data_IF_341164892084
#
_entry.id   IF_341164892084
#
_cell.length_a   1.000
_cell.length_b   1.000
_cell.length_c   1.000
_cell.angle_alpha   90.00
_cell.angle_beta   90.00
_cell.angle_gamma   90.00
#
_symmetry.space_group_name_H-M   'P 1'
#
loop_
_entity.id
_entity.type
_entity.pdbx_description
1 polymer ?
#
# COMPACT_ATOMS: atom_id res chain seq x y z
N UNK A 1 -26.04 23.84 -6.66
CA UNK A 1 -24.57 24.04 -7.59
C UNK A 1 -23.59 25.29 -7.47
N UNK A 2 -23.99 26.27 -7.31
CA UNK A 2 -23.31 27.58 -6.68
C UNK A 2 -22.68 27.24 -5.21
N UNK A 3 -22.74 27.06 -4.29
CA UNK A 3 -22.12 26.56 -3.50
C UNK A 3 -21.56 25.45 -3.21
N UNK A 4 -21.52 24.52 -4.17
CA UNK A 4 -19.85 23.29 -4.00
C UNK A 4 -19.06 24.28 -4.60
N UNK A 5 -19.19 25.14 -5.75
CA UNK A 5 -18.28 25.48 -6.30
C UNK A 5 -17.76 26.53 -4.77
N UNK A 6 -18.20 27.29 -4.27
CA UNK A 6 -17.79 28.27 -3.34
C UNK A 6 -17.05 27.58 -2.39
N UNK A 7 -17.70 26.61 -2.03
CA UNK A 7 -16.89 25.79 -0.78
C UNK A 7 -15.44 25.17 -1.21
N UNK A 8 -15.56 24.40 -2.84
CA UNK A 8 -14.50 24.17 -3.15
C UNK A 8 -12.95 25.12 -3.09
N UNK A 9 -13.42 26.57 -3.92
CA UNK A 9 -12.57 27.35 -3.47
C UNK A 9 -11.81 28.28 -2.11
N UNK A 10 -12.86 27.77 -1.47
CA UNK A 10 -13.10 28.39 -0.33
C UNK A 10 -11.63 27.25 0.72
N UNK A 11 -11.70 26.13 0.54
CA UNK A 11 -11.14 24.93 0.61
C UNK A 11 -9.46 25.31 -0.17
N UNK A 12 -9.36 25.93 -1.09
CA UNK A 12 -8.05 25.52 -1.54
C UNK A 12 -7.79 26.59 -1.07
N UNK A 13 -8.31 27.67 -0.81
CA UNK A 13 -7.75 29.65 0.12
C UNK A 13 -7.29 28.48 1.24
N UNK A 14 -8.09 27.94 2.04
CA UNK A 14 -7.81 27.22 3.61
C UNK A 14 -6.35 26.23 3.62
N UNK A 15 -6.81 25.68 2.22
CA UNK A 15 -5.47 24.86 2.03
C UNK A 15 -4.06 25.85 1.76
N UNK A 16 -4.21 26.32 0.78
CA UNK A 16 -2.88 27.31 0.94
C UNK A 16 -2.21 27.96 2.35
N UNK A 17 -3.16 28.08 2.86
CA UNK A 17 -3.38 29.26 4.53
C UNK A 17 -2.62 28.31 5.55
N UNK A 18 -2.59 26.69 4.89
CA UNK A 18 -2.02 26.12 6.23
C UNK A 18 -3.23 25.38 6.76
N UNK A 19 -4.78 26.01 6.49
CA UNK A 19 -5.99 25.69 7.21
C UNK A 19 -6.59 25.08 7.17
N UNK A 20 -5.68 22.53 7.24
CA UNK A 20 -6.26 22.19 6.75
C UNK A 20 -7.20 21.31 7.05
N UNK A 21 -8.07 21.32 8.45
CA UNK A 21 -9.20 21.11 9.31
C UNK A 21 -10.21 22.14 9.00
N UNK A 22 -10.00 23.33 8.26
CA UNK A 22 -11.31 23.94 7.51
C UNK A 22 -11.23 23.99 6.01
N UNK A 23 -9.91 23.19 5.61
CA UNK A 23 -10.10 22.68 3.86
C UNK A 23 -11.02 21.73 3.96
N UNK A 24 -10.62 20.78 4.89
CA UNK A 24 -11.27 19.69 4.89
C UNK A 24 -12.60 19.62 4.66
N UNK A 25 -12.99 20.41 5.36
CA UNK A 25 -14.80 20.88 6.03
C UNK A 25 -15.51 21.36 4.47
N UNK A 26 -14.29 22.01 4.04
CA UNK A 26 -15.15 22.16 2.65
C UNK A 26 -15.11 22.19 1.59
N UNK A 27 -13.92 21.10 1.66
CA UNK A 27 -13.85 20.04 0.10
C UNK A 27 -15.17 18.68 0.36
N UNK A 28 -15.48 18.68 1.96
CA UNK A 28 -16.76 17.41 2.19
C UNK A 28 -18.06 18.06 1.70
N UNK A 29 -18.33 19.46 1.86
CA UNK A 29 -19.22 20.37 1.81
C UNK A 29 -19.20 20.64 0.07
N UNK A 30 -18.18 20.26 -0.62
CA UNK A 30 -18.17 20.79 -1.95
C UNK A 30 -18.61 19.51 -3.04
N UNK A 31 -18.66 18.34 -1.78
CA UNK A 31 -18.82 16.96 -2.37
C UNK A 31 -17.69 16.14 -2.94
N UNK A 32 -16.56 16.39 -2.48
CA UNK A 32 -15.00 15.85 -2.98
C UNK A 32 -14.39 15.25 -1.56
N UNK A 33 -14.94 13.79 -1.11
CA UNK A 33 -14.75 13.28 -0.09
C UNK A 33 -13.42 12.61 -0.35
N UNK A 34 -13.10 12.36 -1.17
CA UNK A 34 -11.33 11.50 -1.19
C UNK A 34 -10.45 12.85 -0.79
N UNK A 35 -10.32 14.31 -1.32
CA UNK A 35 -9.68 15.23 -0.89
C UNK A 35 -9.87 15.51 0.68
N UNK A 36 -11.19 15.71 1.07
CA UNK A 36 -11.16 15.91 2.77
C UNK A 36 -10.90 14.86 3.42
N UNK A 37 -10.91 13.26 3.19
CA UNK A 37 -9.98 12.33 3.60
C UNK A 37 -8.29 12.53 3.91
N UNK A 38 -8.23 12.79 2.60
CA UNK A 38 -6.33 13.06 2.63
C UNK A 38 -5.78 14.10 3.30
N UNK A 39 -6.98 15.03 3.27
CA UNK A 39 -6.27 16.16 4.71
C UNK A 39 -6.91 15.95 6.39
N UNK A 40 -7.99 15.12 6.43
CA UNK A 40 -8.16 14.67 7.80
C UNK A 40 -7.04 13.47 7.74
N UNK A 41 -6.52 12.61 7.23
CA UNK A 41 -5.41 11.49 7.26
C UNK A 41 -4.02 12.43 7.67
N UNK A 42 -4.01 13.66 7.44
CA UNK A 42 -2.91 14.33 7.55
C UNK A 42 -2.32 14.95 8.50
N UNK A 43 -3.92 15.56 8.86
CA UNK A 43 -4.22 16.36 10.70
C UNK A 43 -4.18 15.25 11.56
N UNK A 44 -4.53 13.82 11.07
CA UNK A 44 -4.53 12.64 12.31
C UNK A 44 -5.62 12.51 12.72
N UNK A 45 -6.48 13.49 11.89
CA UNK A 45 -7.98 12.83 12.28
C UNK A 45 -8.78 11.65 11.44
N UNK A 46 -8.40 10.52 11.99
CA UNK A 46 -8.29 9.30 11.11
C UNK A 46 -9.52 8.85 11.98
N UNK A 47 -11.03 8.94 12.34
CA UNK A 47 -12.31 8.36 12.29
C UNK A 47 -12.69 9.41 11.08
N UNK A 48 -12.51 10.64 10.86
CA UNK A 48 -13.09 11.63 9.94
C UNK A 48 -12.90 10.86 8.41
N UNK A 49 -11.35 10.71 8.71
CA UNK A 49 -10.85 10.13 7.51
C UNK A 49 -11.47 8.83 6.75
N UNK A 50 -11.89 8.67 7.54
CA UNK A 50 -12.23 6.97 7.78
C UNK A 50 -14.11 7.41 7.24
N UNK A 51 -14.56 7.76 7.72
CA UNK A 51 -16.06 8.13 6.78
C UNK A 51 -16.08 8.42 5.67
N UNK A 52 -15.20 9.43 5.12
CA UNK A 52 -14.69 10.18 4.59
C UNK A 52 -13.88 9.21 2.69
N UNK A 53 -13.60 8.44 3.38
CA UNK A 53 -12.82 7.48 2.16
C UNK A 53 -14.01 6.82 1.65
N UNK A 54 -14.53 6.20 3.01
CA UNK A 54 -16.06 5.14 2.77
C UNK A 54 -17.16 5.87 2.04
N UNK A 55 -17.68 7.56 1.69
CA UNK A 55 -18.04 7.85 1.53
C UNK A 55 -17.73 8.15 -0.03
N UNK A 56 -16.34 8.13 -0.37
CA UNK A 56 -16.05 8.31 -1.47
C UNK A 56 -15.91 6.77 -2.01
N UNK A 57 -15.98 5.49 -1.86
CA UNK A 57 -16.00 4.29 -1.84
C UNK A 57 -14.33 3.38 -1.93
N UNK A 58 -13.69 4.12 -1.35
CA UNK A 58 -12.08 4.03 -0.93
C UNK A 58 -12.10 2.85 0.29
N UNK A 59 -13.27 1.37 0.36
CA UNK A 59 -13.02 0.70 1.38
C UNK A 59 -11.86 0.38 1.98
N UNK A 60 -11.00 -0.42 0.63
CA UNK A 60 -9.53 -1.22 1.30
C UNK A 60 -9.05 0.29 1.84
N UNK A 61 -8.86 1.70 1.84
CA UNK A 61 -8.18 2.48 2.47
C UNK A 61 -8.85 2.96 4.00
N UNK A 62 -10.04 2.61 4.12
CA UNK A 62 -11.04 3.02 5.12
C UNK A 62 -10.43 2.13 5.85
N UNK A 63 -11.10 0.89 5.62
CA UNK A 63 -10.40 -0.98 6.15
C UNK A 63 -9.05 -0.79 7.10
N UNK A 64 -8.04 -0.46 6.27
CA UNK A 64 -6.87 -0.08 6.30
C UNK A 64 -6.56 1.01 7.87
N UNK A 65 -7.42 1.91 7.52
CA UNK A 65 -7.44 3.23 8.42
C UNK A 65 -7.65 2.85 9.75
N UNK A 66 -8.90 1.76 9.75
CA UNK A 66 -10.01 1.21 10.93
C UNK A 66 -8.66 0.39 11.80
N UNK A 67 -8.28 -0.33 10.79
CA UNK A 67 -7.14 -1.68 11.86
C UNK A 67 -6.17 -1.38 12.07
N UNK A 68 -5.45 -0.55 11.48
CA UNK A 68 -3.98 -0.25 11.10
C UNK A 68 -4.18 0.69 12.60
N UNK A 69 -4.81 1.87 12.41
CA UNK A 69 -4.83 3.37 13.25
C UNK A 69 -5.56 3.61 13.99
N UNK A 70 -6.85 2.52 14.43
CA UNK A 70 -7.88 2.54 15.53
C UNK A 70 -8.37 1.30 16.28
N UNK A 71 -7.49 0.35 15.74
CA UNK A 71 -7.32 -0.81 16.20
C UNK A 71 -8.83 -1.26 16.28
N UNK A 72 -9.67 -1.37 15.36
CA UNK A 72 -10.53 -1.87 15.30
C UNK A 72 -11.01 -2.94 14.00
N UNK A 73 -10.73 -4.19 14.47
CA UNK A 73 -10.87 -5.64 13.46
C UNK A 73 -12.15 -5.59 12.93
N UNK A 74 -13.01 -5.57 13.72
CA UNK A 74 -14.51 -5.92 13.44
C UNK A 74 -15.17 -5.35 12.55
N UNK A 75 -14.75 -3.84 12.85
CA UNK A 75 -15.38 -2.74 11.37
C UNK A 75 -14.62 -3.25 10.15
N UNK A 76 -13.32 -3.01 10.49
CA UNK A 76 -12.65 -2.91 9.19
C UNK A 76 -13.26 -4.35 8.30
N UNK A 77 -13.21 -5.51 8.94
CA UNK A 77 -14.07 -6.13 8.45
C UNK A 77 -15.62 -6.15 7.84
N UNK A 78 -16.33 -5.07 8.43
CA UNK A 78 -17.61 -4.74 8.41
C UNK A 78 -17.60 -4.31 6.63
N UNK A 79 -16.43 -3.04 6.49
CA UNK A 79 -15.89 -2.30 5.26
C UNK A 79 -15.61 -3.23 4.03
N UNK A 80 -14.70 -4.16 4.57
CA UNK A 80 -13.84 -5.07 3.78
C UNK A 80 -14.41 -6.39 3.79
N UNK A 81 -15.53 -6.46 3.12
CA UNK A 81 -16.04 -7.94 4.07
C UNK A 81 -15.66 -9.42 3.25
N UNK A 82 -14.98 -8.86 1.88
CA UNK A 82 -14.01 -9.77 1.37
C UNK A 82 -12.73 -9.30 0.50
N UNK A 83 -12.01 -10.49 -0.02
CA UNK A 83 -11.09 -9.27 -0.71
C UNK A 83 -11.61 -9.50 -2.38
N UNK A 84 -12.40 -9.73 -2.77
CA UNK A 84 -13.17 -10.08 -4.37
C UNK A 84 -11.94 -10.38 -5.27
N UNK A 85 -10.46 -10.74 -5.23
CA UNK A 85 -9.41 -10.89 -5.66
C UNK A 85 -8.74 -10.00 -5.72
N UNK A 86 -8.81 -8.82 -5.16
CA UNK A 86 -8.10 -7.12 -4.66
C UNK A 86 -7.02 -7.81 -3.74
N UNK A 87 -5.93 -7.06 -4.08
CA UNK A 87 -4.69 -7.40 -3.22
C UNK A 87 -4.56 -6.34 -1.72
N UNK A 88 -5.05 -5.15 -2.22
CA UNK A 88 -5.26 -3.80 -1.14
C UNK A 88 -6.41 -4.69 -0.01
N UNK A 89 -7.91 -5.34 -0.55
CA UNK A 89 -8.34 -6.12 0.46
C UNK A 89 -8.01 -6.89 1.82
N UNK A 90 -7.30 -7.50 0.58
CA UNK A 90 -6.61 -9.16 1.22
C UNK A 90 -5.98 -8.97 2.56
N UNK A 91 -4.67 -7.91 2.24
CA UNK A 91 -4.12 -7.19 3.07
C UNK A 91 -4.90 -6.89 4.38
N UNK A 92 -5.71 -5.82 3.79
CA UNK A 92 -6.43 -5.39 5.21
C UNK A 92 -7.21 -6.84 6.04
N UNK A 93 -7.80 -7.70 5.24
CA UNK A 93 -8.39 -8.74 6.34
C UNK A 93 -7.25 -9.59 6.99
N UNK A 94 -5.85 -9.33 6.49
CA UNK A 94 -4.79 -10.25 7.02
C UNK A 94 -4.34 -9.15 8.32
N UNK A 95 -4.24 -7.77 8.40
CA UNK A 95 -4.10 -7.01 9.27
C UNK A 95 -4.29 -7.36 10.08
N UNK A 96 -6.24 -7.72 9.64
CA UNK A 96 -7.19 -8.06 10.87
C UNK A 96 -7.07 -9.32 11.82
N UNK A 97 -6.65 -10.11 11.11
CA UNK A 97 -6.19 -11.29 11.69
C UNK A 97 -5.23 -11.57 12.88
N UNK A 98 -4.18 -10.36 11.98
CA UNK A 98 -2.92 -10.07 12.94
C UNK A 98 -4.01 -9.26 14.31
N UNK A 99 -4.25 -8.48 14.38
CA UNK A 99 -4.88 -7.68 15.27
C UNK A 99 -5.55 -8.57 16.26
N UNK A 100 -6.15 -9.45 15.88
CA UNK A 100 -7.27 -10.72 16.34
C UNK A 100 -6.29 -11.81 17.19
N UNK A 101 -5.05 -12.07 17.00
CA UNK A 101 -4.13 -12.62 17.38
C UNK A 101 -4.36 -14.47 16.54
N UNK A 102 -4.76 -14.41 15.57
CA UNK A 102 -4.47 -15.33 14.39
C UNK A 102 -3.53 -15.46 14.01
N UNK A 103 -3.75 -16.88 13.78
CA UNK A 103 -1.91 -17.29 12.99
C UNK A 103 -1.40 -16.42 12.41
N UNK A 104 0.00 -16.44 12.18
CA UNK A 104 0.20 -15.80 11.20
C UNK A 104 1.01 -16.32 9.83
N UNK A 105 0.50 -17.90 9.93
CA UNK A 105 0.33 -18.62 8.20
C UNK A 105 -0.45 -17.64 7.81
N UNK A 106 -1.65 -17.23 8.39
CA UNK A 106 -3.05 -17.12 7.59
C UNK A 106 -2.66 -15.72 6.83
N UNK A 107 -1.66 -14.68 6.93
CA UNK A 107 -1.45 -13.62 5.96
C UNK A 107 -0.75 -14.05 4.78
N UNK A 108 0.29 -15.16 4.63
CA UNK A 108 0.94 -15.69 3.68
C UNK A 108 0.30 -15.62 2.00
N UNK A 109 -1.23 -16.37 1.82
CA UNK A 109 -1.85 -15.82 0.86
C UNK A 109 -2.09 -14.53 -0.04
N UNK A 110 -2.26 -13.36 1.43
CA UNK A 110 -2.62 -12.13 0.84
C UNK A 110 -1.04 -11.26 0.28
N UNK A 111 0.16 -11.74 0.99
CA UNK A 111 1.30 -11.17 0.46
C UNK A 111 1.96 -11.99 -0.54
N UNK A 112 1.48 -13.52 -0.96
CA UNK A 112 1.99 -13.66 -2.04
C UNK A 112 0.89 -12.91 -3.52
N UNK A 113 0.00 -12.83 -3.15
CA UNK A 113 -0.91 -11.68 -3.89
C UNK A 113 -0.19 -10.27 -4.69
N UNK A 114 -0.20 -9.84 -3.08
CA UNK A 114 0.84 -8.49 -3.57
C UNK A 114 2.20 -8.56 -3.99
N UNK A 115 3.26 -9.54 -3.82
CA UNK A 115 4.02 -9.96 -4.77
C UNK A 115 3.56 -10.08 -5.95
N UNK A 116 2.66 -11.41 -6.59
CA UNK A 116 2.23 -11.32 -7.90
C UNK A 116 2.22 -9.73 -8.86
N UNK A 117 1.07 -9.05 -7.69
CA UNK A 117 1.18 -7.65 -8.55
C UNK A 117 2.42 -6.57 -8.32
N UNK A 118 2.63 -6.80 -7.66
CA UNK A 118 4.59 -5.85 -7.67
C UNK A 118 5.45 -6.34 -8.53
N UNK A 119 5.45 -7.18 -8.96
CA UNK A 119 6.56 -8.13 -9.96
C UNK A 119 5.48 -7.73 -11.70
N UNK A 120 4.51 -7.40 -11.76
CA UNK A 120 3.86 -7.41 -12.75
C UNK A 120 4.16 -6.26 -13.50
N UNK A 121 4.97 -5.86 -14.21
CA UNK A 121 5.55 -4.30 -15.18
C UNK A 121 4.15 -4.03 -15.94
N UNK A 122 3.33 -5.26 -16.70
CA UNK A 122 2.45 -4.41 -17.50
C UNK A 122 1.10 -4.23 -17.18
N UNK A 123 0.77 -4.87 -16.01
CA UNK A 123 -0.02 -5.02 -14.60
C UNK A 123 -1.18 -3.62 -14.35
N UNK A 124 -0.86 -1.95 -14.89
CA UNK A 124 -1.46 -1.16 -14.67
C UNK A 124 -1.01 -0.13 -13.57
N UNK A 125 -1.30 1.42 -13.75
CA UNK A 125 -0.63 2.60 -13.55
C UNK A 125 -0.46 2.67 -12.35
N UNK A 126 1.25 3.44 -12.15
CA UNK A 126 1.33 4.39 -10.50
C UNK A 126 -0.18 4.96 -10.16
N UNK A 127 -0.12 4.96 -8.85
CA UNK A 127 0.51 4.58 -7.81
C UNK A 127 0.41 3.19 -6.59
N UNK A 128 1.49 2.53 -6.87
CA UNK A 128 1.19 1.26 -6.26
C UNK A 128 1.88 1.34 -4.35
N UNK A 129 2.43 2.57 -3.76
CA UNK A 129 3.36 2.99 -2.93
C UNK A 129 2.51 2.46 -1.58
N UNK A 130 0.68 2.30 -2.23
CA UNK A 130 0.51 1.73 -0.50
C UNK A 130 0.44 0.12 -0.91
N UNK A 131 0.20 -0.73 -1.95
CA UNK A 131 0.58 -1.87 -1.53
C UNK A 131 1.31 -2.20 -0.86
N UNK A 132 2.91 -1.93 -1.86
CA UNK A 132 4.29 -2.32 -1.00
C UNK A 132 4.02 -2.26 0.19
N UNK A 133 4.11 -1.02 0.77
CA UNK A 133 3.67 -0.14 2.30
C UNK A 133 3.44 -1.00 3.24
N UNK A 134 1.82 -1.70 2.77
CA UNK A 134 0.96 -2.09 3.49
C UNK A 134 1.46 -3.78 3.35
N UNK A 135 1.83 -4.32 2.21
CA UNK A 135 2.30 -6.05 2.36
C UNK A 135 3.77 -6.04 3.34
N UNK A 136 4.61 -4.82 3.55
CA UNK A 136 5.72 -4.95 4.49
C UNK A 136 5.27 -5.01 5.82
N UNK A 137 4.03 -3.73 5.88
CA UNK A 137 3.89 -3.64 7.59
C UNK A 137 2.94 -4.72 8.04
N UNK A 138 2.06 -5.69 7.08
CA UNK A 138 1.90 -6.80 7.93
C UNK A 138 2.74 -7.78 7.47
N UNK A 139 3.79 -8.02 6.94
CA UNK A 139 4.71 -9.00 7.55
C UNK A 139 5.39 -8.84 8.44
N UNK A 140 5.92 -7.43 8.61
CA UNK A 140 6.68 -6.95 9.85
C UNK A 140 6.09 -7.21 11.10
N UNK A 141 4.88 -7.07 10.70
CA UNK A 141 3.55 -7.57 12.39
C UNK A 141 3.88 -8.80 12.64
N UNK A 142 3.88 -9.80 11.92
CA UNK A 142 3.85 -11.18 11.49
C UNK A 142 4.72 -11.86 11.93
N UNK A 143 6.18 -11.49 11.97
CA UNK A 143 7.37 -11.70 12.20
C UNK A 143 8.23 -12.23 10.94
N UNK A 144 7.93 -12.09 9.77
CA UNK A 144 8.23 -12.82 8.54
C UNK A 144 8.90 -11.64 7.66
N UNK A 145 9.76 -11.47 7.95
CA UNK A 145 11.31 -11.09 7.36
C UNK A 145 11.74 -11.43 6.22
N UNK A 146 11.16 -12.88 5.87
CA UNK A 146 11.70 -13.21 4.63
C UNK A 146 10.28 -12.80 3.82
N UNK A 147 9.61 -13.27 3.91
CA UNK A 147 8.45 -12.33 3.21
C UNK A 147 8.43 -10.68 2.49
N UNK A 148 8.98 -9.85 3.48
CA UNK A 148 9.70 -8.28 3.98
C UNK A 148 10.39 -8.65 2.39
N UNK A 149 11.71 -9.40 2.49
CA UNK A 149 12.76 -9.85 1.67
C UNK A 149 12.03 -9.99 0.01
N UNK A 150 10.89 -10.89 -0.01
CA UNK A 150 10.21 -11.37 -1.13
C UNK A 150 9.40 -10.04 -1.92
N UNK A 151 8.70 -9.44 -1.36
CA UNK A 151 7.94 -8.06 -1.26
C UNK A 151 8.75 -7.11 -2.30
N UNK A 152 9.95 -6.42 -1.47
CA UNK A 152 10.97 -5.55 -2.08
C UNK A 152 11.48 -6.64 -3.20
N UNK A 153 12.01 -7.18 -3.49
CA UNK A 153 12.52 -8.71 -4.50
C UNK A 153 11.03 -8.16 -5.66
N UNK A 154 10.01 -8.51 -5.72
CA UNK A 154 8.77 -8.61 -6.48
C UNK A 154 9.05 -6.64 -6.95
N UNK A 155 8.89 -5.99 -6.05
CA UNK A 155 8.72 -4.51 -6.13
C UNK A 155 9.76 -4.15 -7.46
N UNK A 156 11.26 -4.44 -7.01
CA UNK A 156 12.60 -4.24 -8.27
C UNK A 156 11.88 -5.01 -9.41
N UNK A 157 11.55 -6.41 -9.71
CA UNK A 157 11.26 -6.89 -10.37
C UNK A 157 10.37 -6.41 -11.98
N UNK A 158 9.26 -5.72 -10.91
CA UNK A 158 8.09 -4.81 -11.65
C UNK A 158 9.07 -3.74 -11.83
N UNK A 159 10.21 -3.00 -11.49
CA UNK A 159 10.18 -1.89 -12.01
C UNK A 159 10.06 -0.82 -10.87
N UNK A 160 9.23 -0.94 -9.73
CA UNK A 160 9.08 0.16 -9.00
C UNK A 160 10.26 0.99 -8.87
N UNK A 161 10.01 2.39 -8.92
CA UNK A 161 10.93 3.14 -8.29
C UNK A 161 11.31 2.97 -7.02
N UNK A 162 12.64 3.46 -7.06
CA UNK A 162 13.15 3.55 -5.42
C UNK A 162 13.14 2.34 -4.65
N UNK A 163 12.62 1.26 -4.81
CA UNK A 163 12.31 -0.09 -4.21
C UNK A 163 13.69 -0.50 -3.41
N UNK A 164 14.67 -0.62 -3.99
CA UNK A 164 16.00 -0.79 -3.49
C UNK A 164 16.57 0.05 -2.45
N UNK A 165 16.12 1.32 -2.74
CA UNK A 165 16.68 2.53 -1.38
C UNK A 165 15.54 2.18 -0.27
N UNK A 166 14.34 2.01 -0.26
CA UNK A 166 13.09 1.37 0.54
C UNK A 166 13.58 0.24 1.24
N UNK A 167 14.33 -0.61 0.53
CA UNK A 167 14.61 -1.76 0.87
C UNK A 167 15.95 -1.86 1.97
N UNK A 168 17.06 -0.96 1.70
CA UNK A 168 17.96 -0.63 2.16
C UNK A 168 17.98 0.06 3.48
N UNK A 169 16.55 1.40 3.31
CA UNK A 169 15.95 1.60 4.58
C UNK A 169 15.39 0.90 5.80
N UNK A 170 14.63 -0.24 4.88
CA UNK A 170 14.26 -0.78 6.05
C UNK A 170 15.23 -2.05 6.76
N UNK A 171 16.04 -2.20 5.82
CA UNK A 171 16.94 -3.20 6.39
C UNK A 171 17.70 -2.41 7.55
N UNK A 172 17.88 -1.16 7.74
CA UNK A 172 18.82 -0.75 8.53
C UNK A 172 17.94 -0.06 9.62
N UNK A 173 16.51 0.31 9.50
CA UNK A 173 15.79 0.83 10.42
C UNK A 173 15.10 -0.96 11.74
N UNK A 174 15.05 -1.98 10.90
CA UNK A 174 14.69 -2.99 11.41
C UNK A 174 15.62 -4.25 11.70
N UNK A 175 16.49 -4.73 10.62
CA UNK A 175 17.52 -5.23 11.18
C UNK A 175 18.80 -4.98 11.57
N UNK A 176 18.86 -3.61 11.84
CA UNK A 176 20.23 -2.64 12.37
C UNK A 176 21.42 -2.94 11.13
N UNK A 177 21.34 -3.65 10.11
CA UNK A 177 22.41 -3.65 9.01
C UNK A 177 21.66 -3.00 7.74
N UNK A 178 22.79 -2.78 6.57
CA UNK A 178 22.62 -2.69 5.44
C UNK A 178 22.73 -4.12 4.72
N UNK A 179 21.26 -4.11 4.56
CA UNK A 179 21.13 -5.18 3.10
C UNK A 179 20.84 -4.75 1.49
N UNK A 180 22.19 -5.29 0.63
CA UNK A 180 21.69 -4.61 -0.96
C UNK A 180 21.30 -5.85 -1.72
N UNK A 181 20.37 -5.39 -2.64
CA UNK A 181 19.56 -6.09 -3.46
C UNK A 181 20.48 -6.61 -4.71
N UNK A 182 21.06 -7.61 -4.87
CA UNK A 182 22.08 -7.88 -5.48
C UNK A 182 21.30 -7.13 -7.23
N UNK A 183 22.08 -6.51 -8.28
CA UNK A 183 21.47 -6.38 -9.37
C UNK A 183 21.29 -8.00 -9.85
N UNK A 184 19.97 -7.33 -10.96
CA UNK A 184 19.20 -8.09 -12.05
C UNK A 184 20.17 -8.79 -12.85
N UNK A 185 20.68 -9.78 -12.55
CA UNK A 185 21.97 -10.28 -13.87
C UNK A 185 20.95 -10.00 -15.48
N UNK A 186 21.63 -9.39 -16.08
CA UNK A 186 21.42 -8.75 -17.44
C UNK A 186 21.53 -9.81 -18.51
N UNK A 187 20.53 -10.63 -18.15
CA UNK A 187 20.20 -11.20 -18.98
C UNK A 187 20.51 -11.08 -20.43
N UNK A 188 21.33 -10.50 -20.89
CA UNK A 188 21.90 -10.90 -22.40
C UNK A 188 20.56 -11.20 -23.61
N UNK A 189 20.34 -10.25 -23.57
CA UNK A 189 19.86 -9.79 -25.36
C UNK A 189 21.08 -10.43 -26.21
N UNK A 190 21.62 -11.69 -26.29
CA UNK A 190 22.45 -11.98 -27.08
C UNK A 190 21.71 -13.16 -27.72
N UNK A 191 21.33 -12.98 -29.04
CA UNK A 191 21.37 -14.22 -30.01
C UNK A 191 20.84 -15.51 -29.80
N UNK A 192 20.00 -16.31 -30.21
CA UNK A 192 19.98 -17.18 -30.82
C UNK A 192 22.00 -17.69 -31.37
N UNK A 193 22.07 -19.13 -30.64
CA UNK A 193 22.92 -19.93 -31.43
C UNK A 193 24.54 -19.71 -29.98
N UNK A 194 24.32 -20.36 -29.14
CA UNK A 194 25.49 -21.48 -28.80
C UNK A 194 24.97 -22.44 -27.68
N UNK A 195 24.11 -23.62 -27.97
CA UNK A 195 23.90 -24.76 -27.28
C UNK A 195 24.20 -25.92 -28.12
N UNK A 196 25.55 -26.43 -28.76
CA UNK A 196 26.24 -27.76 -29.05
C UNK A 196 27.62 -27.82 -28.64
N UNK A 197 28.17 -27.11 -27.61
CA UNK A 197 29.64 -27.39 -27.35
C UNK A 197 30.14 -27.56 -25.68
N UNK A 198 29.05 -28.15 -25.07
CA UNK A 198 29.58 -28.84 -23.60
C UNK A 198 29.21 -30.19 -23.51
N UNK A 199 28.93 -31.11 -23.96
CA UNK A 199 28.96 -32.89 -24.03
C UNK A 199 30.48 -33.29 -25.00
N UNK A 200 31.46 -32.67 -25.05
CA UNK A 200 32.66 -33.64 -25.56
C UNK A 200 33.90 -33.30 -24.47
N UNK A 201 34.10 -33.89 -23.82
CA UNK A 201 35.29 -35.12 -22.91
C UNK A 201 35.14 -35.80 -21.85
#
# INVERSE_FOLDING_TARGET
MADAVLYRQAATCYEQAGHWADAARCYRRAGIPLRAAALHERIGRIDEAVDDYAEAGEDEIAGWLLVHHLDLPARAREVVRDDAGDSRRALVLARCDLAEGRPAALVLPALARACAELADADGVPFPHRDLERWAVTVAELAGRFDQVALIFAAAVTGGRPEARERWAEWARRVLRTSLVLPDPVQGERTGSAVMEEWWRV
#
